data_IF_172077959296
#
_entry.id   IF_172077959296
#
_cell.length_a   1.000
_cell.length_b   1.000
_cell.length_c   1.000
_cell.angle_alpha   90.00
_cell.angle_beta   90.00
_cell.angle_gamma   90.00
#
_symmetry.space_group_name_H-M   'P 1'
#
loop_
_entity.id
_entity.type
_entity.pdbx_description
1 polymer ?
#
# COMPACT_ATOMS: atom_id res chain seq x y z
N UNK A 1 0.42 14.57 4.01
CA UNK A 1 0.79 12.85 3.93
C UNK A 1 0.67 12.73 2.62
N UNK A 2 1.25 12.24 1.97
CA UNK A 2 1.14 11.58 0.56
C UNK A 2 0.41 10.36 0.46
N UNK A 3 -0.52 10.63 -0.48
CA UNK A 3 -1.34 9.65 -1.06
C UNK A 3 -0.79 8.73 -2.41
N UNK A 4 -0.37 7.25 -1.90
CA UNK A 4 0.39 6.46 -3.07
C UNK A 4 -0.91 6.01 -3.89
N UNK A 5 -1.81 5.20 -3.44
CA UNK A 5 -3.06 4.32 -4.49
C UNK A 5 -3.57 3.76 -3.52
N UNK A 6 -4.86 3.71 -4.23
CA UNK A 6 -5.90 3.29 -3.29
C UNK A 6 -6.16 4.27 -1.91
N UNK A 7 -6.22 2.81 -0.74
CA UNK A 7 -5.79 3.45 0.41
C UNK A 7 -4.69 3.12 1.08
N UNK A 8 -3.29 3.71 0.55
CA UNK A 8 -2.26 3.55 0.98
C UNK A 8 -1.66 4.81 1.08
N UNK A 9 -0.80 5.36 1.92
CA UNK A 9 -0.25 6.53 2.26
C UNK A 9 1.09 6.63 2.83
N UNK A 10 1.73 7.66 2.66
CA UNK A 10 3.06 7.63 3.23
C UNK A 10 3.12 9.44 4.18
N UNK A 11 3.72 8.99 5.15
CA UNK A 11 3.96 10.09 6.11
C UNK A 11 5.34 10.50 5.76
N UNK A 12 5.95 11.64 5.76
CA UNK A 12 7.15 11.94 6.18
C UNK A 12 7.86 12.05 7.26
N UNK A 13 8.99 11.04 7.97
CA UNK A 13 9.53 11.50 8.95
C UNK A 13 10.59 11.89 8.66
N UNK A 14 11.90 12.21 10.24
CA UNK A 14 13.24 11.89 10.26
C UNK A 14 13.56 11.24 9.52
N UNK A 15 13.61 10.13 8.97
CA UNK A 15 14.36 9.74 8.76
C UNK A 15 13.90 8.47 7.15
N UNK A 16 12.50 8.71 7.25
CA UNK A 16 11.87 8.78 5.75
C UNK A 16 10.09 8.75 5.37
N UNK A 17 9.87 7.32 5.28
CA UNK A 17 8.83 7.46 5.47
C UNK A 17 8.03 6.07 6.36
N UNK A 18 6.88 6.66 6.86
CA UNK A 18 6.18 5.97 7.50
C UNK A 18 5.04 5.22 6.25
N UNK A 19 4.54 3.90 5.86
CA UNK A 19 3.76 3.86 5.22
C UNK A 19 2.60 3.16 5.75
N UNK A 20 1.11 3.64 5.42
CA UNK A 20 -0.06 3.58 5.80
C UNK A 20 -0.92 2.90 5.05
N UNK A 21 -2.34 1.90 6.25
CA UNK A 21 -3.02 1.43 4.79
C UNK A 21 -4.28 2.48 6.06
N UNK A 22 -5.70 2.76 5.22
CA UNK A 22 -6.59 3.52 5.67
C UNK A 22 -7.35 2.24 5.89
N UNK A 23 -8.09 2.02 7.09
CA UNK A 23 -8.67 1.07 7.52
C UNK A 23 -10.46 1.12 6.88
N UNK A 24 -10.40 2.38 6.60
CA UNK A 24 -12.10 2.87 5.85
C UNK A 24 -12.68 3.11 7.57
N UNK A 25 -12.43 3.05 8.57
CA UNK A 25 -12.96 3.20 9.68
C UNK A 25 -12.50 4.16 10.45
N UNK A 26 -13.68 4.53 11.56
CA UNK A 26 -13.07 5.92 12.14
C UNK A 26 -13.30 5.67 13.21
N UNK A 27 -12.36 6.23 14.68
CA UNK A 27 -12.28 6.27 15.78
C UNK A 27 -14.17 6.42 16.51
N UNK A 28 -14.71 5.77 17.36
CA UNK A 28 -15.65 6.29 17.80
C UNK A 28 -16.25 6.89 18.64
N UNK A 29 -14.39 7.72 19.15
CA UNK A 29 -14.26 8.32 20.34
C UNK A 29 -13.83 9.79 19.93
N UNK A 30 -12.82 10.08 18.71
CA UNK A 30 -12.74 11.35 18.22
C UNK A 30 -13.01 11.56 16.71
N UNK A 31 -13.16 10.67 15.89
CA UNK A 31 -13.88 10.88 14.64
C UNK A 31 -13.11 10.59 13.88
N UNK A 32 -11.55 10.67 13.85
CA UNK A 32 -10.38 10.52 13.65
C UNK A 32 -10.27 9.21 12.24
N UNK A 33 -9.95 9.29 11.26
CA UNK A 33 -9.62 8.27 10.52
C UNK A 33 -8.68 7.00 11.34
N UNK A 34 -8.94 6.01 11.05
CA UNK A 34 -8.10 5.05 11.46
C UNK A 34 -6.90 4.13 10.66
N UNK A 35 -5.62 3.68 10.92
CA UNK A 35 -4.51 3.71 9.82
C UNK A 35 -3.82 2.48 10.06
N UNK A 36 -3.02 1.75 9.53
CA UNK A 36 -2.55 0.99 9.83
C UNK A 36 -1.34 0.89 9.48
N UNK A 37 -0.17 1.36 10.20
CA UNK A 37 1.16 1.52 9.63
C UNK A 37 1.56 -0.10 9.08
N UNK A 38 2.13 0.13 8.20
CA UNK A 38 2.69 -1.17 7.01
C UNK A 38 4.26 -0.94 7.90
N UNK A 39 4.93 -0.20 7.78
CA UNK A 39 6.32 -0.18 8.14
C UNK A 39 7.17 1.30 8.05
N UNK A 40 8.22 1.28 7.73
CA UNK A 40 9.41 2.21 7.65
C UNK A 40 9.98 2.01 6.87
N UNK A 41 10.41 2.94 6.08
CA UNK A 41 11.28 2.99 4.65
C UNK A 41 11.79 3.80 4.51
N UNK A 42 12.80 4.22 3.77
CA UNK A 42 13.66 5.51 3.47
C UNK A 42 13.61 6.04 2.17
N UNK A 43 12.93 5.51 1.29
CA UNK A 43 12.66 6.03 -0.01
C UNK A 43 11.51 5.90 -0.46
N UNK A 44 10.76 6.23 -1.24
CA UNK A 44 9.39 6.68 -1.90
C UNK A 44 9.59 5.14 -2.83
N UNK A 45 10.53 4.02 -3.49
CA UNK A 45 10.54 3.02 -4.06
C UNK A 45 10.46 1.74 -2.98
N UNK A 46 10.81 2.25 -1.82
CA UNK A 46 10.89 1.47 -0.84
C UNK A 46 9.15 1.05 -0.76
N UNK A 47 8.71 2.34 -0.27
CA UNK A 47 6.82 2.43 -0.02
C UNK A 47 6.46 2.01 -0.48
N UNK A 48 6.79 2.20 -2.45
CA UNK A 48 5.77 1.53 -3.46
C UNK A 48 6.43 0.36 -3.13
N UNK A 49 6.82 -0.70 -2.66
CA UNK A 49 7.48 -2.00 -3.01
C UNK A 49 6.54 -2.93 -1.97
N UNK A 50 6.57 -2.04 -0.24
CA UNK A 50 5.88 -2.44 0.48
C UNK A 50 3.93 -2.51 0.44
N UNK A 51 3.41 -1.34 -0.29
CA UNK A 51 2.31 -0.97 -0.81
C UNK A 51 2.15 -2.54 -1.76
N UNK A 52 2.60 -2.94 -2.68
CA UNK A 52 2.53 -3.89 -3.68
C UNK A 52 2.72 -5.04 -2.69
N UNK A 53 3.05 -5.22 -1.30
CA UNK A 53 3.29 -6.89 -0.92
C UNK A 53 2.15 -6.59 -0.22
N UNK A 54 1.41 -5.40 -0.25
CA UNK A 54 0.46 -5.36 1.18
C UNK A 54 -0.55 -6.06 0.07
N UNK A 55 -0.82 -5.24 -1.34
CA UNK A 55 -2.12 -5.41 -1.90
C UNK A 55 -2.09 -7.00 -2.51
N UNK A 56 -1.09 -7.44 -2.89
CA UNK A 56 -0.86 -8.83 -2.92
C UNK A 56 -1.36 -9.87 -2.07
N UNK A 57 -0.53 -9.57 -1.03
CA UNK A 57 -1.16 -10.35 0.38
C UNK A 57 -2.63 -10.76 0.37
N UNK A 58 -3.19 -9.55 0.68
CA UNK A 58 -4.75 -9.51 0.76
C UNK A 58 -5.57 -9.78 -0.07
N UNK A 59 -4.59 -9.47 -1.44
CA UNK A 59 -5.68 -10.20 -2.74
C UNK A 59 -5.42 -11.72 -2.56
N UNK A 60 -4.45 -12.40 -2.41
CA UNK A 60 -4.57 -13.58 -2.06
C UNK A 60 -5.41 -14.15 -1.20
N UNK A 61 -5.22 -13.47 0.13
CA UNK A 61 -6.19 -13.58 1.53
C UNK A 61 -7.71 -13.80 0.91
N UNK A 62 -7.44 -12.90 0.37
CA UNK A 62 -9.08 -12.92 0.46
C UNK A 62 -9.99 -14.05 -0.86
N UNK A 63 -9.16 -13.86 -1.48
CA UNK A 63 -9.85 -14.84 -3.12
C UNK A 63 -8.79 -16.21 -3.50
N UNK A 64 -8.48 -16.19 -1.99
CA UNK A 64 -8.26 -17.69 -2.18
C UNK A 64 -7.14 -18.45 -3.45
N UNK A 65 -7.07 -17.55 -3.85
CA UNK A 65 -6.26 -17.77 -5.52
C UNK A 65 -5.33 -18.62 -5.87
N UNK A 66 -5.07 -19.24 -6.59
CA UNK A 66 -4.04 -20.30 -7.19
C UNK A 66 -2.53 -19.66 -7.31
N UNK A 67 -1.22 -19.95 -7.76
CA UNK A 67 -0.02 -19.55 -7.68
C UNK A 67 -0.19 -19.11 -8.82
N UNK A 68 -1.00 -19.37 -10.06
CA UNK A 68 -1.15 -18.73 -11.37
C UNK A 68 -1.49 -17.23 -11.28
N UNK A 69 -2.61 -17.52 -11.26
CA UNK A 69 -3.52 -16.39 -10.10
C UNK A 69 -2.74 -15.40 -10.18
N UNK A 70 -1.68 -15.64 -8.54
CA UNK A 70 -1.37 -14.82 -7.85
C UNK A 70 -0.01 -14.25 -8.71
N UNK A 71 0.45 -14.88 -9.64
CA UNK A 71 1.30 -14.44 -10.31
C UNK A 71 0.97 -13.17 -11.40
N UNK A 72 0.15 -13.76 -11.60
CA UNK A 72 -0.78 -12.60 -12.43
C UNK A 72 -0.93 -11.27 -11.92
N UNK A 73 -2.02 -11.33 -10.54
CA UNK A 73 -2.29 -10.13 -10.00
C UNK A 73 -0.87 -9.47 -9.82
N UNK A 74 0.18 -10.43 -8.99
CA UNK A 74 1.05 -9.29 -8.60
C UNK A 74 1.51 -8.34 -10.11
N UNK A 75 2.12 -9.28 -11.20
CA UNK A 75 2.46 -8.51 -12.66
C UNK A 75 1.54 -7.12 -13.13
N UNK A 76 0.50 -7.38 -12.90
CA UNK A 76 -0.79 -6.49 -13.09
C UNK A 76 -0.42 -5.49 -11.99
N UNK A 77 -0.72 -5.66 -11.18
CA UNK A 77 -0.21 -4.40 -9.83
C UNK A 77 1.18 -3.91 -10.18
N UNK A 78 2.01 -4.06 -10.34
CA UNK A 78 3.21 -3.75 -10.12
C UNK A 78 3.64 -2.86 -11.46
N UNK A 79 2.78 -3.37 -12.83
CA UNK A 79 2.65 -2.48 -14.17
C UNK A 79 2.15 -0.90 -13.44
N UNK A 80 0.65 -1.56 -12.54
CA UNK A 80 -0.10 -0.11 -12.09
C UNK A 80 0.66 0.92 -11.96
N UNK A 81 1.48 0.33 -10.28
CA UNK A 81 2.06 1.27 -9.68
C UNK A 81 3.02 1.90 -10.20
N UNK A 82 4.07 1.31 -11.05
CA UNK A 82 5.29 2.13 -11.80
C UNK A 82 4.62 2.99 -12.61
N UNK A 83 3.54 2.48 -13.44
CA UNK A 83 2.88 3.72 -14.52
C UNK A 83 2.31 4.68 -13.15
N UNK A 84 1.68 4.66 -12.35
CA UNK A 84 1.03 6.11 -11.74
C UNK A 84 2.82 6.62 -10.88
N UNK A 85 4.02 6.18 -11.06
CA UNK A 85 5.15 6.46 -10.32
C UNK A 85 6.32 7.12 -11.45
N UNK A 86 5.91 6.80 -12.59
CA UNK A 86 7.02 6.85 -13.78
C UNK A 86 6.21 7.50 -14.92
N UNK A 87 5.02 7.56 -14.61
CA UNK A 87 3.91 8.46 -15.51
C UNK A 87 4.82 9.76 -16.07
N UNK A 88 4.69 9.35 -17.69
CA UNK A 88 5.79 9.80 -18.40
C UNK A 88 4.85 11.33 -18.98
#
# INVERSE_FOLDING_TARGET
MLHIIDNYYAQTNNYGYSVLRDTGKQNPKTGEQTYIPLGYVGTIKEALELVKKDIVHNHIKEHDMELTQALGYIREQTDSIIGHTITN
#
